data_IF_876668590736
#
_entry.id   IF_876668590736
#
_cell.length_a   1.000
_cell.length_b   1.000
_cell.length_c   1.000
_cell.angle_alpha   90.00
_cell.angle_beta   90.00
_cell.angle_gamma   90.00
#
_symmetry.space_group_name_H-M   'P 1'
#
loop_
_entity.id
_entity.type
_entity.pdbx_description
1 polymer ?
#
# COMPACT_ATOMS: atom_id res chain seq x y z
N UNK A 1 -10.86 -15.20 -9.36
CA UNK A 1 -11.92 -15.56 -10.27
C UNK A 1 -12.50 -16.86 -9.57
N UNK A 2 -14.24 -16.70 -9.42
CA UNK A 2 -14.88 -17.61 -8.70
C UNK A 2 -15.71 -18.04 -9.40
N UNK A 3 -15.72 -20.02 -9.65
CA UNK A 3 -16.81 -20.17 -11.28
C UNK A 3 -16.76 -19.72 -12.27
N UNK A 4 -15.24 -19.50 -12.57
CA UNK A 4 -14.82 -18.74 -13.53
C UNK A 4 -15.29 -17.64 -14.07
N UNK A 5 -15.65 -17.15 -13.14
CA UNK A 5 -16.33 -15.48 -13.71
C UNK A 5 -15.11 -14.77 -12.85
N UNK A 6 -14.76 -13.54 -13.13
CA UNK A 6 -13.91 -12.50 -12.69
C UNK A 6 -14.58 -11.81 -11.72
N UNK A 7 -13.90 -11.59 -10.38
CA UNK A 7 -14.36 -11.22 -8.85
C UNK A 7 -14.21 -9.47 -9.16
N UNK A 8 -15.01 -9.29 -9.71
CA UNK A 8 -15.01 -7.39 -8.98
C UNK A 8 -15.40 -6.72 -8.20
N UNK A 9 -16.25 -7.52 -7.17
CA UNK A 9 -17.08 -7.37 -6.13
C UNK A 9 -15.50 -7.16 -4.61
N UNK A 10 -15.24 -6.45 -4.01
CA UNK A 10 -14.24 -6.71 -3.16
C UNK A 10 -14.79 -7.74 -1.71
N UNK A 11 -15.85 -7.42 -1.51
CA UNK A 11 -16.92 -8.66 -0.58
C UNK A 11 -16.09 -10.10 -1.33
N UNK A 12 -16.05 -10.18 -2.41
CA UNK A 12 -15.34 -11.42 -2.93
C UNK A 12 -14.04 -11.95 -2.32
N UNK A 13 -13.34 -10.96 -1.80
CA UNK A 13 -12.24 -11.45 -1.16
C UNK A 13 -12.20 -11.45 0.22
N UNK A 14 -13.40 -11.87 0.58
CA UNK A 14 -13.74 -12.02 2.41
C UNK A 14 -13.02 -13.77 2.72
N UNK A 15 -12.65 -13.21 3.93
CA UNK A 15 -11.84 -14.43 4.33
C UNK A 15 -10.73 -15.29 3.50
N UNK A 16 -10.06 -14.59 2.35
CA UNK A 16 -9.40 -14.96 1.54
C UNK A 16 -7.93 -15.58 2.43
N UNK A 17 -7.54 -14.93 3.44
CA UNK A 17 -6.83 -15.01 4.45
C UNK A 17 -6.30 -16.74 4.43
N UNK A 18 -7.62 -17.00 4.98
CA UNK A 18 -7.94 -18.94 5.32
C UNK A 18 -7.35 -19.79 4.29
N UNK A 19 -7.42 -19.23 3.01
CA UNK A 19 -6.72 -20.20 1.67
C UNK A 19 -5.98 -19.67 1.60
N UNK A 20 -5.22 -18.77 1.64
CA UNK A 20 -3.97 -17.92 1.30
C UNK A 20 -3.40 -17.12 2.09
N UNK A 21 -2.72 -17.75 3.03
CA UNK A 21 -2.48 -16.96 4.34
C UNK A 21 -1.21 -16.08 3.98
N UNK A 22 -0.53 -16.56 3.21
CA UNK A 22 0.80 -15.81 2.39
C UNK A 22 0.43 -14.42 1.61
N UNK A 23 -0.47 -14.92 0.81
CA UNK A 23 -1.21 -13.80 -0.55
C UNK A 23 -1.51 -12.96 0.31
N UNK A 24 -2.20 -13.36 1.08
CA UNK A 24 -3.10 -12.16 1.56
C UNK A 24 -2.29 -11.15 2.73
N UNK A 25 -0.95 -11.76 3.48
CA UNK A 25 -0.34 -10.85 4.28
C UNK A 25 0.48 -9.66 3.13
N UNK A 26 0.61 -10.43 2.04
CA UNK A 26 1.98 -9.75 1.11
C UNK A 26 0.81 -8.32 0.67
N UNK A 27 -0.48 -8.77 0.41
CA UNK A 27 -1.23 -7.82 -0.12
C UNK A 27 -1.65 -6.91 0.57
N UNK A 28 -1.66 -7.37 1.78
CA UNK A 28 -2.20 -6.73 3.30
C UNK A 28 -0.58 -5.28 2.86
N UNK A 29 0.53 -6.04 3.30
CA UNK A 29 1.52 -5.25 3.34
C UNK A 29 1.51 -4.13 2.35
N UNK A 30 0.98 -4.21 1.17
CA UNK A 30 0.96 -3.20 0.10
C UNK A 30 -0.53 -2.36 0.26
N UNK A 31 -1.41 -2.38 0.97
CA UNK A 31 -2.51 -1.80 1.12
C UNK A 31 -2.14 -0.84 2.60
N UNK A 32 -1.51 -1.20 3.65
CA UNK A 32 -0.75 -0.79 4.54
C UNK A 32 0.18 0.50 4.33
N UNK A 33 0.84 -0.17 3.10
CA UNK A 33 2.01 1.10 2.53
C UNK A 33 1.03 1.96 2.09
N UNK A 34 0.25 1.97 1.06
CA UNK A 34 -0.97 2.68 0.44
C UNK A 34 -1.76 3.79 1.42
N UNK A 35 -1.98 2.85 2.35
CA UNK A 35 -2.91 3.58 3.74
C UNK A 35 -2.02 4.78 4.14
N UNK A 36 -0.22 4.35 4.25
CA UNK A 36 0.60 5.48 4.49
C UNK A 36 0.54 5.33 6.64
N UNK A 37 1.02 3.93 6.88
CA UNK A 37 1.12 3.34 8.39
C UNK A 37 2.66 3.75 8.60
N UNK A 38 3.08 3.70 9.92
CA UNK A 38 4.40 3.50 9.83
C UNK A 38 4.11 2.03 10.33
N UNK A 39 5.43 1.80 10.16
CA UNK A 39 6.78 2.13 9.42
C UNK A 39 6.96 1.78 7.91
N UNK A 40 5.92 1.70 7.47
CA UNK A 40 5.82 1.30 6.29
C UNK A 40 6.69 2.34 5.04
N UNK A 41 7.00 2.22 3.67
CA UNK A 41 7.80 3.06 2.85
C UNK A 41 6.72 4.34 2.54
N UNK A 42 5.43 4.03 2.13
CA UNK A 42 4.43 5.05 1.84
C UNK A 42 3.79 5.86 2.60
N UNK A 43 4.14 5.98 4.04
CA UNK A 43 4.10 6.82 5.09
C UNK A 43 5.37 8.13 5.03
N UNK A 44 6.64 7.42 4.84
CA UNK A 44 7.55 8.08 4.67
C UNK A 44 7.69 8.82 3.54
N UNK A 45 7.19 8.39 2.27
CA UNK A 45 6.72 9.47 1.09
C UNK A 45 5.72 10.34 1.27
N UNK A 46 4.78 10.06 2.48
CA UNK A 46 3.76 11.08 2.11
C UNK A 46 3.76 11.93 3.16
N UNK A 47 4.84 12.09 4.03
CA UNK A 47 5.57 13.10 5.23
C UNK A 47 6.76 13.72 4.81
N UNK A 48 7.38 13.17 3.55
CA UNK A 48 8.44 14.12 2.71
C UNK A 48 7.82 14.95 2.12
N UNK A 49 6.95 14.86 1.23
CA UNK A 49 5.57 15.50 0.45
C UNK A 49 4.90 16.61 1.51
N UNK A 50 4.41 15.99 2.24
CA UNK A 50 3.81 17.15 3.20
C UNK A 50 4.56 18.46 3.63
N UNK A 51 6.05 17.60 4.48
CA UNK A 51 7.23 18.50 4.53
C UNK A 51 7.78 19.55 3.41
N UNK A 52 7.77 19.37 2.18
CA UNK A 52 8.00 20.13 1.30
C UNK A 52 6.70 21.25 0.93
N UNK A 53 5.51 21.15 1.07
CA UNK A 53 4.41 22.11 1.38
C UNK A 53 4.12 22.72 1.97
N UNK A 54 4.47 22.21 3.70
CA UNK A 54 4.94 23.39 4.49
C UNK A 54 5.80 24.50 4.08
N UNK A 55 6.86 23.93 3.46
CA UNK A 55 8.46 24.59 3.57
C UNK A 55 8.05 25.42 2.54
N UNK A 56 7.33 24.98 1.78
CA UNK A 56 6.64 26.41 0.32
C UNK A 56 5.38 27.43 0.97
N UNK A 57 5.39 27.22 2.30
CA UNK A 57 4.24 28.30 2.77
C UNK A 57 2.85 28.21 2.51
N UNK A 58 2.07 27.03 1.77
CA UNK A 58 1.09 26.37 1.52
C UNK A 58 0.61 25.97 2.48
N UNK A 59 0.56 26.14 3.67
CA UNK A 59 0.09 25.17 5.06
C UNK A 59 -1.31 24.73 4.55
N UNK A 60 -2.34 25.40 3.69
CA UNK A 60 -3.71 25.14 3.32
C UNK A 60 -3.99 23.56 2.70
N UNK A 61 -3.20 23.80 1.44
CA UNK A 61 -2.57 22.43 0.88
C UNK A 61 -2.15 21.40 1.72
N UNK A 62 -1.24 21.48 2.60
CA UNK A 62 -0.68 20.40 3.61
C UNK A 62 -2.50 19.93 4.12
N UNK A 63 -2.64 20.49 4.60
CA UNK A 63 -4.00 20.25 5.25
C UNK A 63 -4.88 19.93 4.54
N UNK A 64 -5.19 19.95 3.35
CA UNK A 64 -6.32 19.35 2.18
C UNK A 64 -5.52 17.75 2.13
N UNK A 65 -4.33 17.34 1.74
CA UNK A 65 -3.62 16.42 1.14
C UNK A 65 -3.67 15.65 2.70
N UNK A 66 -3.68 15.95 3.96
CA UNK A 66 -3.93 15.21 5.31
C UNK A 66 -4.90 14.34 5.30
N UNK A 67 -5.99 15.80 4.94
CA UNK A 67 -7.68 14.67 4.55
C UNK A 67 -7.65 13.99 4.08
N UNK A 68 -7.59 14.03 2.93
CA UNK A 68 -7.69 12.92 1.45
C UNK A 68 -6.72 12.12 2.14
N UNK A 69 -5.52 12.26 2.87
CA UNK A 69 -4.37 10.75 2.66
C UNK A 69 -5.68 10.17 4.10
N UNK A 70 -6.63 10.03 5.13
CA UNK A 70 -7.13 9.74 5.98
C UNK A 70 -8.07 9.09 5.29
N UNK A 71 -9.11 9.63 4.43
CA UNK A 71 -10.06 8.96 3.55
C UNK A 71 -9.37 7.82 2.94
N UNK A 72 -8.60 8.11 2.17
CA UNK A 72 -7.98 7.01 1.40
C UNK A 72 -7.66 5.81 2.33
N UNK A 73 -6.80 5.79 3.22
CA UNK A 73 -6.60 5.33 4.74
C UNK A 73 -7.15 4.32 4.80
N UNK A 74 -8.72 4.58 5.37
CA UNK A 74 -9.67 4.05 5.60
C UNK A 74 -10.59 3.35 4.49
N UNK A 75 -10.78 3.05 3.18
CA UNK A 75 -10.65 2.80 2.08
C UNK A 75 -9.94 0.97 2.15
N UNK A 76 -8.15 1.23 2.23
CA UNK A 76 -7.42 0.56 2.24
C UNK A 76 -7.60 -0.12 3.31
N UNK A 77 -7.83 0.60 4.82
CA UNK A 77 -8.21 -0.77 5.60
C UNK A 77 -8.98 -1.27 5.66
N UNK A 78 -10.22 -0.91 5.22
CA UNK A 78 -11.61 -1.18 4.79
C UNK A 78 -11.46 -2.42 3.96
N UNK A 79 -10.83 -2.71 3.20
CA UNK A 79 -10.13 -4.18 2.23
C UNK A 79 -9.43 -5.07 3.27
N UNK A 80 -8.67 -4.60 3.80
CA UNK A 80 -8.04 -5.62 4.74
C UNK A 80 -8.68 -6.21 5.92
N UNK A 81 -9.66 -5.93 6.13
CA UNK A 81 -10.76 -5.91 7.41
C UNK A 81 -11.47 -7.04 6.77
N UNK A 82 -12.14 -6.82 5.27
CA UNK A 82 -12.98 -7.67 4.52
C UNK A 82 -11.91 -8.92 3.96
N UNK A 83 -10.97 -9.26 3.65
CA UNK A 83 -9.92 -9.85 3.60
C UNK A 83 -9.67 -11.08 5.05
N UNK A 84 -9.74 -10.46 5.84
CA UNK A 84 -9.45 -10.79 7.10
C UNK A 84 -10.63 -11.40 7.97
N UNK A 85 -12.00 -10.78 8.21
CA UNK A 85 -12.67 -10.85 9.16
C UNK A 85 -14.45 -10.77 8.71
N UNK A 86 -14.42 -10.36 7.32
CA UNK A 86 -15.47 -10.76 6.79
C UNK A 86 -16.00 -12.16 6.58
N UNK A 87 -17.50 -12.62 6.91
CA UNK A 87 -17.73 -13.42 6.38
C UNK A 87 -18.37 -13.96 5.03
N UNK A 88 -17.71 -14.66 4.25
CA UNK A 88 -17.70 -15.46 2.97
C UNK A 88 -18.54 -16.69 2.98
N UNK A 89 -20.03 -16.23 2.16
CA UNK A 89 -20.73 -17.84 1.33
C UNK A 89 -19.92 -18.49 0.36
N UNK A 90 -18.71 -18.57 0.59
CA UNK A 90 -17.62 -19.82 0.11
C UNK A 90 -16.24 -19.51 -0.59
N UNK A 91 -15.19 -20.34 -0.18
CA UNK A 91 -14.29 -20.88 -0.76
C UNK A 91 -13.94 -19.98 -1.47
N UNK A 92 -12.97 -18.91 -2.21
CA UNK A 92 -12.07 -19.05 -3.01
C UNK A 92 -11.16 -19.64 -3.85
N UNK A 93 -11.66 -20.68 -4.54
CA UNK A 93 -10.87 -21.76 -5.69
C UNK A 93 -10.26 -20.49 -6.50
N UNK A 94 -9.59 -19.37 -6.18
CA UNK A 94 -8.78 -18.77 -6.59
C UNK A 94 -7.45 -19.07 -7.05
N UNK A 95 -7.13 -20.37 -7.99
CA UNK A 95 -5.67 -20.37 -8.17
C UNK A 95 -4.89 -19.01 -8.94
N UNK A 96 -4.57 -18.40 -8.11
CA UNK A 96 -3.38 -17.32 -8.94
C UNK A 96 -2.42 -17.75 -9.61
N UNK A 97 -2.35 -17.43 -10.76
CA UNK A 97 -1.35 -17.19 -11.68
C UNK A 97 0.13 -17.52 -10.92
N UNK A 98 1.17 -18.28 -11.36
CA UNK A 98 2.42 -18.30 -10.70
C UNK A 98 3.25 -16.63 -10.92
N UNK A 99 3.20 -16.21 -12.11
CA UNK A 99 3.39 -14.84 -12.35
C UNK A 99 3.17 -14.15 -11.65
N UNK A 100 1.55 -13.86 -10.86
CA UNK A 100 0.86 -12.60 -10.16
C UNK A 100 1.36 -12.84 -8.80
N UNK A 101 1.66 -13.84 -8.59
CA UNK A 101 2.01 -14.23 -6.92
C UNK A 101 3.81 -13.64 -7.08
N UNK A 102 4.66 -13.83 -7.81
CA UNK A 102 5.51 -13.52 -8.17
C UNK A 102 6.10 -12.26 -7.78
N UNK A 103 5.08 -11.23 -8.59
CA UNK A 103 5.33 -9.88 -8.68
C UNK A 103 5.02 -9.22 -7.12
N UNK A 104 3.60 -9.77 -6.81
CA UNK A 104 2.92 -9.59 -5.52
C UNK A 104 4.06 -10.17 -4.22
N UNK A 105 5.04 -10.70 -4.23
CA UNK A 105 5.56 -10.97 -3.36
C UNK A 105 7.00 -9.80 -3.26
N UNK A 106 7.57 -9.61 -4.93
CA UNK A 106 8.38 -8.70 -4.76
C UNK A 106 8.35 -7.36 -4.56
N UNK A 107 6.82 -6.78 -5.19
CA UNK A 107 6.44 -5.49 -4.83
C UNK A 107 6.64 -5.49 -3.08
N UNK A 108 5.97 -6.73 -2.55
CA UNK A 108 5.49 -6.83 -1.29
C UNK A 108 7.13 -6.62 -0.48
N UNK A 109 8.09 -7.22 -0.93
CA UNK A 109 9.75 -7.47 -0.53
C UNK A 109 9.93 -6.35 -0.65
N UNK A 110 9.97 -5.03 -1.92
CA UNK A 110 10.42 -3.96 -2.66
C UNK A 110 9.71 -3.02 -1.27
N UNK A 111 8.77 -2.87 -0.93
CA UNK A 111 8.32 -1.77 0.17
C UNK A 111 9.41 -2.06 1.34
N UNK A 112 9.26 -3.46 1.85
CA UNK A 112 10.00 -3.62 3.05
C UNK A 112 11.00 -3.45 3.04
N UNK A 113 11.93 -4.03 2.69
CA UNK A 113 13.46 -3.16 2.09
C UNK A 113 13.58 -1.38 1.54
N UNK A 114 12.68 -1.04 1.10
CA UNK A 114 12.61 0.21 0.60
C UNK A 114 12.50 0.85 2.00
N UNK A 115 11.95 0.50 2.64
CA UNK A 115 11.38 1.18 4.19
C UNK A 115 12.37 1.62 4.84
N UNK A 116 13.55 0.55 4.81
CA UNK A 116 15.16 0.49 5.18
C UNK A 116 16.02 0.84 4.53
N UNK A 117 16.02 1.05 3.51
CA UNK A 117 16.74 1.74 2.50
C UNK A 117 16.83 3.54 2.22
N UNK A 118 15.19 3.37 2.66
CA UNK A 118 14.68 4.91 2.19
C UNK A 118 15.43 6.28 2.94
N UNK A 119 16.10 5.52 4.34
CA UNK A 119 17.27 6.34 5.27
C UNK A 119 18.39 6.74 4.74
N UNK A 120 19.05 5.37 3.61
CA UNK A 120 20.20 5.26 3.08
C UNK A 120 19.88 5.94 1.71
N UNK A 121 19.20 6.23 1.25
CA UNK A 121 19.10 6.56 -0.15
C UNK A 121 18.82 8.36 0.08
N UNK A 122 18.22 8.99 0.97
CA UNK A 122 18.47 10.08 1.10
C UNK A 122 18.90 11.11 0.79
N UNK A 123 20.61 10.84 0.86
CA UNK A 123 21.69 11.44 0.65
C UNK A 123 21.39 11.73 -1.17
N UNK A 124 21.51 10.98 -1.30
CA UNK A 124 21.08 10.73 -3.37
C UNK A 124 20.48 11.04 -3.89
N UNK A 125 18.76 10.99 -2.89
CA UNK A 125 17.94 11.73 -3.68
C UNK A 125 18.15 13.24 -3.42
N UNK A 126 18.48 13.82 -2.05
CA UNK A 126 18.64 15.12 -2.36
C UNK A 126 20.38 16.06 -3.47
N UNK A 127 21.30 14.98 -3.31
CA UNK A 127 22.22 15.43 -4.21
C UNK A 127 21.72 15.40 -5.72
N UNK A 128 20.67 14.10 -6.09
CA UNK A 128 19.78 14.50 -7.58
C UNK A 128 19.14 15.82 -7.84
N UNK A 129 18.21 16.07 -6.65
CA UNK A 129 17.27 17.30 -6.22
C UNK A 129 18.38 18.53 -6.81
N UNK A 130 19.26 18.88 -5.66
CA UNK A 130 20.37 19.70 -5.94
C UNK A 130 20.55 19.84 -7.34
N UNK A 131 21.52 18.80 -7.75
CA UNK A 131 22.03 18.96 -9.47
C UNK A 131 21.08 18.88 -10.51
N UNK A 132 19.24 19.26 -10.04
CA UNK A 132 18.75 19.93 -11.02
C UNK A 132 18.30 21.03 -10.95
N UNK A 133 18.60 21.60 -9.64
CA UNK A 133 18.24 23.46 -9.54
C UNK A 133 19.49 24.36 -9.45
N UNK A 134 20.61 23.74 -10.18
CA UNK A 134 22.03 24.49 -10.43
C UNK A 134 21.98 23.53 -12.48
#
# INVERSE_FOLDING_TARGET
EKDGVLVTDIYSLARYSEDNPATSFAFSLILFSLAGIPPLAGFICKLYVMMAIINSGVLYLALIGAIVSVVGAFYYLRIVYIVYFSESDGSLNAKIPTGHLFVLFLSSTAIVIGTYNLLGVEPLTRAAAESLLY
#
